data_IF_179838218551
#
_entry.id   IF_179838218551
#
_cell.length_a   1.000
_cell.length_b   1.000
_cell.length_c   1.000
_cell.angle_alpha   90.00
_cell.angle_beta   90.00
_cell.angle_gamma   90.00
#
_symmetry.space_group_name_H-M   'P 1'
#
loop_
_entity.id
_entity.type
_entity.pdbx_description
1 polymer ?
#
# COMPACT_ATOMS: atom_id res chain seq x y z
N UNK A 1 28.86 -19.49 15.57
CA UNK A 1 27.33 -19.42 15.76
C UNK A 1 26.54 -18.40 16.27
N UNK A 2 26.52 -17.15 15.40
CA UNK A 2 25.71 -16.13 16.08
C UNK A 2 24.31 -15.72 15.90
N UNK A 3 23.45 -16.03 16.75
CA UNK A 3 22.17 -15.44 16.16
C UNK A 3 21.46 -14.11 16.07
N UNK A 4 22.28 -13.99 15.29
CA UNK A 4 21.78 -12.38 14.60
C UNK A 4 20.22 -12.12 13.86
N UNK A 5 19.53 -13.50 13.35
CA UNK A 5 19.01 -13.27 12.25
C UNK A 5 17.15 -13.07 13.22
N UNK A 6 17.35 -12.82 14.08
CA UNK A 6 15.92 -12.25 15.22
C UNK A 6 15.68 -11.15 14.88
N UNK A 7 15.55 -10.50 13.98
CA UNK A 7 15.33 -9.21 13.71
C UNK A 7 13.80 -8.98 12.86
N UNK A 8 12.98 -8.29 12.85
CA UNK A 8 11.90 -8.10 11.94
C UNK A 8 10.58 -8.66 11.88
N UNK A 9 10.53 -10.16 12.82
CA UNK A 9 9.43 -10.64 13.29
C UNK A 9 8.20 -10.19 15.00
N UNK A 10 7.65 -9.32 14.65
CA UNK A 10 6.73 -9.04 15.31
C UNK A 10 5.81 -10.65 15.66
N UNK A 11 5.43 -10.80 16.44
CA UNK A 11 4.94 -11.85 17.23
C UNK A 11 3.87 -10.98 17.52
N UNK A 12 2.59 -10.30 16.35
CA UNK A 12 1.27 -10.14 17.00
C UNK A 12 0.78 -10.47 18.27
N UNK A 13 1.16 -10.68 19.65
CA UNK A 13 0.26 -10.78 20.79
C UNK A 13 -1.69 -10.71 20.54
N UNK A 14 -1.93 -10.20 19.86
CA UNK A 14 -3.65 -10.45 19.34
C UNK A 14 -3.74 -11.96 18.51
N UNK A 15 -4.96 -12.64 18.79
CA UNK A 15 -5.33 -14.00 19.14
C UNK A 15 -5.51 -13.96 17.31
N UNK A 16 -5.66 -13.37 16.82
CA UNK A 16 -6.07 -13.24 15.37
C UNK A 16 -5.10 -12.94 14.48
N UNK A 17 -4.37 -13.74 13.98
CA UNK A 17 -2.82 -13.17 13.43
C UNK A 17 -3.37 -13.47 11.88
N UNK A 18 -2.43 -12.32 11.53
CA UNK A 18 -2.77 -12.04 9.74
C UNK A 18 -1.66 -12.83 8.86
N UNK A 19 -2.11 -14.37 9.34
CA UNK A 19 -0.87 -15.46 9.21
C UNK A 19 -0.54 -15.44 7.26
N UNK A 20 -1.34 -15.66 6.25
CA UNK A 20 -0.83 -15.54 4.62
C UNK A 20 -0.11 -14.25 4.15
N UNK A 21 -0.29 -13.13 4.80
CA UNK A 21 0.54 -11.90 4.20
C UNK A 21 1.77 -12.22 4.97
N UNK A 22 2.19 -12.88 6.11
CA UNK A 22 3.28 -13.07 7.35
C UNK A 22 4.04 -14.21 6.30
N UNK A 23 3.30 -14.67 5.37
CA UNK A 23 3.87 -15.63 4.35
C UNK A 23 4.50 -15.40 3.31
N UNK A 24 4.30 -13.95 2.71
CA UNK A 24 4.96 -13.75 1.39
C UNK A 24 5.53 -12.31 1.99
N UNK A 25 4.84 -11.67 2.93
CA UNK A 25 5.27 -10.47 3.12
C UNK A 25 5.65 -9.91 4.65
N UNK A 26 6.79 -10.03 4.98
CA UNK A 26 6.81 -9.30 6.49
C UNK A 26 5.92 -7.56 6.82
N UNK A 27 5.02 -7.93 7.67
CA UNK A 27 4.31 -7.04 7.42
C UNK A 27 4.62 -5.96 8.41
N UNK A 28 5.31 -4.65 8.60
CA UNK A 28 5.79 -3.91 9.14
C UNK A 28 4.54 -2.53 9.61
N UNK A 29 4.49 -2.27 10.89
CA UNK A 29 3.16 -1.58 11.35
C UNK A 29 4.06 -0.22 11.20
N UNK A 30 3.07 1.00 10.68
CA UNK A 30 3.65 2.04 11.12
C UNK A 30 3.09 3.24 12.44
N UNK A 31 2.92 3.85 12.53
CA UNK A 31 2.85 5.05 13.69
C UNK A 31 1.49 5.35 13.08
N UNK A 32 0.27 5.56 14.17
CA UNK A 32 -0.67 5.65 13.84
C UNK A 32 -1.46 7.22 14.18
N UNK A 33 -0.16 7.94 13.23
CA UNK A 33 -0.60 9.67 13.56
C UNK A 33 -1.15 10.58 12.50
N UNK A 34 -1.65 9.53 11.56
CA UNK A 34 -2.33 10.06 10.57
C UNK A 34 -1.30 10.62 9.30
N UNK A 35 0.04 9.92 9.12
CA UNK A 35 1.22 9.28 8.20
C UNK A 35 1.34 8.39 7.79
N UNK A 36 0.49 7.54 8.51
CA UNK A 36 0.69 5.84 8.40
C UNK A 36 0.74 5.37 6.39
N UNK A 37 0.02 6.47 5.58
CA UNK A 37 0.55 6.30 4.15
C UNK A 37 1.67 6.44 3.60
N UNK A 38 2.00 7.64 3.81
CA UNK A 38 3.82 8.34 3.79
C UNK A 38 4.83 6.89 4.48
N UNK A 39 4.13 6.71 5.78
CA UNK A 39 5.58 5.78 6.80
C UNK A 39 5.35 4.67 6.31
N UNK A 40 4.54 4.13 5.65
CA UNK A 40 4.74 2.86 4.91
C UNK A 40 5.33 2.61 3.61
N UNK A 41 5.07 3.94 2.78
CA UNK A 41 6.33 3.76 1.57
C UNK A 41 7.97 4.41 2.03
N UNK A 42 7.92 4.99 3.10
CA UNK A 42 9.46 5.18 3.63
C UNK A 42 9.75 3.94 4.46
N UNK A 43 9.15 3.05 5.18
CA UNK A 43 9.48 1.94 5.28
C UNK A 43 9.71 0.88 4.15
N UNK A 44 9.25 0.65 3.11
CA UNK A 44 9.26 0.16 2.03
C UNK A 44 10.60 0.41 1.15
N UNK A 45 11.06 1.71 1.49
CA UNK A 45 12.14 1.80 0.55
C UNK A 45 13.53 2.00 1.21
N UNK A 46 12.99 2.32 2.89
CA UNK A 46 14.48 2.46 3.92
C UNK A 46 14.69 1.82 5.11
N UNK A 47 13.86 1.00 5.46
CA UNK A 47 13.31 -0.01 6.40
C UNK A 47 12.54 0.67 7.80
N UNK A 48 12.52 2.02 7.33
CA UNK A 48 12.15 2.90 8.58
C UNK A 48 11.38 4.01 8.27
N UNK A 49 10.17 4.77 9.16
CA UNK A 49 9.77 6.03 8.92
C UNK A 49 10.51 7.22 8.50
N UNK A 50 11.86 7.31 8.57
CA UNK A 50 12.43 8.75 8.47
C UNK A 50 12.15 9.28 7.42
N UNK A 51 11.57 9.19 6.25
CA UNK A 51 11.24 9.66 5.32
C UNK A 51 9.98 9.89 5.02
N UNK A 52 8.91 9.79 6.19
CA UNK A 52 7.49 10.01 6.27
C UNK A 52 7.47 11.45 5.70
N UNK A 53 8.17 12.40 6.02
CA UNK A 53 7.70 13.94 5.91
C UNK A 53 8.07 14.25 4.54
N UNK A 54 9.41 13.61 3.87
CA UNK A 54 10.22 13.57 2.52
C UNK A 54 9.04 12.71 1.49
N UNK A 55 8.30 12.01 1.78
CA UNK A 55 7.13 11.28 0.98
C UNK A 55 6.10 12.01 0.76
N UNK A 56 5.86 12.79 1.98
CA UNK A 56 4.83 13.99 1.87
C UNK A 56 4.77 14.96 0.68
N UNK A 57 5.98 15.47 1.34
CA UNK A 57 6.56 16.49 0.44
C UNK A 57 6.67 16.30 -1.45
N UNK A 58 7.39 15.00 -1.70
CA UNK A 58 7.22 14.68 -2.95
C UNK A 58 5.80 14.64 -3.31
N UNK A 59 5.03 14.30 -3.14
CA UNK A 59 3.40 13.86 -3.03
C UNK A 59 3.19 15.44 -3.45
N UNK A 60 3.17 16.52 -2.75
CA UNK A 60 2.94 17.84 -3.03
C UNK A 60 3.53 18.27 -4.32
N UNK A 61 4.88 17.86 -3.95
CA UNK A 61 6.10 18.35 -5.65
C UNK A 61 5.32 17.94 -7.34
N UNK A 62 4.78 16.35 -6.83
CA UNK A 62 4.31 15.42 -7.97
C UNK A 62 3.07 15.95 -8.58
N UNK A 63 2.13 16.45 -7.24
CA UNK A 63 0.85 17.14 -7.66
C UNK A 63 0.51 18.52 -8.51
N UNK A 64 2.06 19.27 -8.27
CA UNK A 64 1.94 20.86 -8.58
C UNK A 64 2.71 20.11 -10.04
N UNK A 65 4.05 19.88 -9.65
CA UNK A 65 4.75 19.41 -11.62
C UNK A 65 3.67 18.96 -12.31
N UNK A 66 2.48 18.08 -11.83
CA UNK A 66 1.75 17.73 -13.49
C UNK A 66 0.47 18.05 -12.98
N UNK A 67 -0.14 19.47 -12.74
CA UNK A 67 -1.47 19.41 -12.57
C UNK A 67 -2.37 19.40 -12.83
N UNK A 68 -2.14 18.91 -14.09
CA UNK A 68 -3.33 19.02 -15.04
C UNK A 68 -3.90 17.76 -15.02
N UNK A 69 -2.67 16.86 -14.99
CA UNK A 69 -3.38 15.41 -14.69
C UNK A 69 -4.08 14.66 -13.63
N UNK A 70 -3.56 15.90 -12.58
CA UNK A 70 -4.17 15.78 -11.06
C UNK A 70 -5.78 16.63 -11.17
N UNK A 71 -5.54 17.55 -11.93
CA UNK A 71 -7.03 18.35 -11.70
C UNK A 71 -7.97 17.37 -12.43
N UNK A 72 -8.00 16.65 -13.67
CA UNK A 72 -8.52 15.81 -14.30
C UNK A 72 -8.77 14.65 -13.40
N UNK A 73 -7.91 13.71 -12.45
CA UNK A 73 -8.14 12.89 -11.66
C UNK A 73 -8.77 13.39 -10.51
N UNK A 74 -8.76 14.26 -10.23
CA UNK A 74 -9.80 15.04 -8.70
C UNK A 74 -11.28 15.24 -9.18
N UNK A 75 -11.16 15.58 -10.45
CA UNK A 75 -12.87 15.50 -11.09
C UNK A 75 -13.12 14.77 -11.15
N UNK A 76 -12.72 12.83 -11.69
CA UNK A 76 -13.13 12.38 -11.70
C UNK A 76 -13.66 11.20 -10.93
N UNK A 77 -12.94 11.66 -9.76
CA UNK A 77 -12.96 11.11 -8.23
C UNK A 77 -13.74 12.22 -7.21
N UNK A 78 -14.46 13.31 -7.94
CA UNK A 78 -14.98 14.30 -7.38
C UNK A 78 -14.66 14.84 -6.32
N UNK A 79 -13.67 15.02 -6.35
CA UNK A 79 -12.78 16.05 -5.33
C UNK A 79 -12.33 17.28 -6.14
N UNK A 80 -11.85 18.12 -4.86
CA UNK A 80 -11.46 19.30 -5.28
C UNK A 80 -9.74 19.42 -5.67
N UNK A 81 -8.91 19.49 -6.09
CA UNK A 81 -8.09 19.60 -6.48
C UNK A 81 -7.18 20.24 -5.30
N UNK A 82 -7.33 21.45 -5.27
CA UNK A 82 -6.93 22.54 -4.19
C UNK A 82 -6.86 21.95 -2.70
N UNK A 83 -8.22 21.36 -2.62
CA UNK A 83 -8.32 20.68 -1.48
C UNK A 83 -7.89 19.72 -0.99
N UNK A 84 -7.67 18.74 -2.32
CA UNK A 84 -6.61 17.64 -2.06
C UNK A 84 -4.83 17.76 -1.87
N UNK A 85 -4.42 18.98 -2.33
CA UNK A 85 -3.18 19.56 -2.53
C UNK A 85 -3.09 20.15 -1.13
N UNK A 86 -3.77 21.03 -0.61
CA UNK A 86 -3.79 21.17 1.01
C UNK A 86 -3.32 19.92 1.83
N UNK A 87 -4.62 18.96 1.96
CA UNK A 87 -4.41 17.56 2.45
C UNK A 87 -3.30 17.31 2.39
N UNK A 88 -2.79 16.86 1.51
CA UNK A 88 -1.75 16.57 0.90
C UNK A 88 -0.42 16.92 1.83
N UNK A 89 -0.62 18.33 2.11
CA UNK A 89 0.82 19.25 2.30
C UNK A 89 0.59 19.58 3.82
N UNK A 90 -0.89 19.73 4.71
CA UNK A 90 -1.12 19.27 6.08
C UNK A 90 -0.36 18.16 6.47
N UNK A 91 0.42 18.35 7.77
CA UNK A 91 1.28 17.36 8.62
C UNK A 91 -0.48 16.45 9.60
N UNK A 92 -0.17 15.02 9.45
CA UNK A 92 -1.31 14.71 10.45
C UNK A 92 -2.36 14.18 9.41
N UNK A 93 -2.85 14.55 8.44
CA UNK A 93 -3.82 14.46 7.42
C UNK A 93 -3.14 13.14 6.85
N UNK A 94 -4.55 12.54 6.71
CA UNK A 94 -4.82 10.96 6.35
C UNK A 94 -4.72 11.14 4.68
N UNK A 95 -3.84 10.21 3.99
CA UNK A 95 -3.59 10.20 2.52
C UNK A 95 -4.46 9.15 1.48
N UNK A 96 -5.23 9.30 0.67
CA UNK A 96 -6.17 8.48 0.32
C UNK A 96 -5.67 8.48 -1.58
N UNK A 97 -6.63 7.73 -2.05
CA UNK A 97 -6.47 7.39 -3.28
C UNK A 97 -4.97 8.39 -4.52
N UNK A 98 -5.93 9.58 -4.00
CA UNK A 98 -5.52 10.55 -5.01
C UNK A 98 -3.49 10.61 -4.36
N UNK A 99 -3.67 10.58 -3.45
CA UNK A 99 -2.13 10.84 -2.55
C UNK A 99 -1.41 9.30 -2.89
N UNK A 100 -2.09 8.19 -3.24
CA UNK A 100 -1.54 6.58 -3.14
C UNK A 100 -1.17 6.90 -5.03
N UNK A 101 -2.73 7.37 -5.62
CA UNK A 101 -1.81 7.56 -7.24
C UNK A 101 -0.60 8.29 -7.63
N UNK A 102 -0.41 9.90 -6.66
CA UNK A 102 0.58 10.83 -6.89
C UNK A 102 1.68 9.70 -6.57
N UNK A 103 1.59 9.00 -5.53
CA UNK A 103 3.10 8.30 -4.98
C UNK A 103 3.46 7.11 -6.06
N UNK A 104 2.92 6.55 -6.52
CA UNK A 104 3.39 5.81 -7.67
C UNK A 104 3.60 6.46 -8.46
N UNK A 105 3.21 7.49 -8.95
CA UNK A 105 3.75 7.94 -10.29
C UNK A 105 5.15 8.99 -9.70
N UNK A 106 4.98 9.00 -8.47
CA UNK A 106 6.77 10.08 -8.08
C UNK A 106 7.66 9.54 -7.65
N UNK A 107 7.11 8.00 -7.44
CA UNK A 107 8.24 6.84 -7.19
C UNK A 107 8.54 6.26 -8.25
N UNK A 108 7.93 6.21 -9.49
CA UNK A 108 7.47 5.60 -10.75
C UNK A 108 7.72 3.67 -10.50
N UNK A 109 7.36 3.53 -9.55
CA UNK A 109 6.63 2.42 -8.90
C UNK A 109 4.83 1.98 -8.89
N UNK A 110 4.31 1.10 -9.53
CA UNK A 110 2.83 0.58 -8.69
C UNK A 110 3.12 0.77 -7.48
N UNK A 111 1.77 1.11 -7.11
CA UNK A 111 1.61 0.63 -5.70
C UNK A 111 0.07 -0.23 -5.55
N UNK A 112 0.14 -1.27 -4.72
CA UNK A 112 -0.41 -2.26 -4.42
C UNK A 112 -1.13 -2.24 -3.32
N UNK A 113 -2.50 -1.92 -2.91
CA UNK A 113 -3.28 -1.67 -1.66
C UNK A 113 -4.12 -2.89 -1.34
N UNK A 114 -3.48 -3.40 -0.86
CA UNK A 114 -4.21 -4.85 0.19
C UNK A 114 -5.16 -4.50 1.46
N UNK A 115 -6.56 -4.90 0.92
CA UNK A 115 -7.46 -4.59 2.32
C UNK A 115 -7.98 -5.87 3.29
N UNK A 116 -8.48 -6.72 2.74
CA UNK A 116 -8.36 -8.26 3.63
C UNK A 116 -8.60 -9.03 2.24
N UNK A 117 -8.59 -10.62 2.72
CA UNK A 117 -8.89 -11.88 2.29
C UNK A 117 -10.09 -12.82 2.20
N UNK A 118 -10.96 -11.72 3.24
CA UNK A 118 -12.46 -12.28 3.08
C UNK A 118 -12.99 -11.32 4.12
N UNK A 119 -14.21 -11.46 3.40
CA UNK A 119 -15.48 -10.28 3.20
C UNK A 119 -16.10 -10.62 4.97
N UNK A 120 -16.20 -11.62 5.53
CA UNK A 120 -16.56 -11.31 7.20
C UNK A 120 -15.68 -10.83 7.85
N UNK A 121 -16.19 -9.61 8.78
CA UNK A 121 -14.94 -9.38 9.44
C UNK A 121 -14.46 -9.88 10.64
N UNK A 122 -15.43 -10.79 10.67
CA UNK A 122 -14.76 -11.81 11.99
C UNK A 122 -13.40 -12.72 11.34
N UNK A 123 -13.50 -13.03 10.00
CA UNK A 123 -12.59 -13.80 9.67
C UNK A 123 -11.48 -13.05 8.76
N UNK A 124 -11.39 -12.09 8.27
CA UNK A 124 -10.61 -11.04 7.63
C UNK A 124 -9.74 -11.18 8.07
N UNK A 125 -8.92 -11.87 9.21
CA UNK A 125 -7.25 -12.19 9.62
C UNK A 125 -7.09 -13.50 9.57
N UNK A 126 -7.98 -14.67 9.33
CA UNK A 126 -8.11 -15.96 9.94
C UNK A 126 -7.37 -16.74 8.25
N UNK A 127 -6.31 -17.34 8.14
CA UNK A 127 -5.52 -17.97 7.07
C UNK A 127 -5.08 -18.58 7.31
N UNK A 128 -5.47 -19.98 7.17
CA UNK A 128 -4.78 -21.18 8.19
C UNK A 128 -3.63 -21.29 7.69
N UNK A 129 -2.39 -21.88 8.44
CA UNK A 129 -0.87 -21.73 8.83
C UNK A 129 -0.66 -22.84 7.91
N UNK A 130 -1.57 -23.58 7.50
CA UNK A 130 -0.91 -24.72 6.17
C UNK A 130 -1.24 -24.52 4.79
N UNK A 131 -2.11 -23.04 4.71
CA UNK A 131 -2.70 -23.27 3.53
C UNK A 131 -1.38 -22.93 2.72
N UNK A 132 -1.64 -23.61 1.34
CA UNK A 132 -1.03 -23.48 0.40
C UNK A 132 -0.99 -22.40 -0.71
N UNK A 133 0.53 -22.38 -1.17
CA UNK A 133 0.40 -21.04 -2.39
C UNK A 133 -0.69 -20.96 -3.52
N UNK A 134 -0.76 -21.41 -3.88
CA UNK A 134 -1.81 -22.34 -4.96
C UNK A 134 -3.70 -21.71 -3.92
N UNK A 135 -3.81 -21.94 -2.87
CA UNK A 135 -4.84 -21.89 -2.55
C UNK A 135 -4.85 -20.36 -1.84
N UNK A 136 -3.80 -19.52 -1.55
CA UNK A 136 -3.44 -18.22 -1.45
C UNK A 136 -3.93 -17.57 -2.54
N UNK A 137 -3.55 -17.62 -3.55
CA UNK A 137 -3.63 -17.27 -5.02
C UNK A 137 -5.19 -17.52 -5.44
N UNK A 138 -5.85 -18.51 -4.72
CA UNK A 138 -6.89 -18.93 -4.96
C UNK A 138 -8.06 -18.19 -4.76
N UNK A 139 -7.76 -17.56 -3.31
CA UNK A 139 -8.52 -17.09 -2.53
C UNK A 139 -8.08 -15.15 -3.07
N UNK A 140 -6.49 -14.89 -3.34
CA UNK A 140 -7.00 -13.54 -3.64
C UNK A 140 -7.73 -13.54 -5.35
N UNK A 141 -7.79 -14.20 -5.78
CA UNK A 141 -8.73 -14.81 -7.22
C UNK A 141 -9.91 -14.40 -6.56
N UNK A 142 -10.63 -15.53 -5.28
CA UNK A 142 -12.03 -15.27 -5.54
C UNK A 142 -12.84 -14.37 -4.46
N UNK A 143 -11.85 -13.99 -3.49
CA UNK A 143 -12.51 -13.42 -2.27
C UNK A 143 -12.24 -12.44 -2.26
N UNK A 144 -11.76 -11.54 -2.89
CA UNK A 144 -10.96 -10.19 -2.89
C UNK A 144 -10.84 -9.75 -4.42
N UNK A 145 -11.61 -10.05 -5.17
CA UNK A 145 -11.74 -9.53 -6.92
C UNK A 145 -12.75 -8.42 -6.51
N UNK A 146 -12.03 -6.98 -6.04
CA UNK A 146 -12.97 -5.44 -5.83
C UNK A 146 -11.88 -5.12 -4.81
N UNK A 147 -11.53 -5.29 -3.79
CA UNK A 147 -11.27 -4.71 -2.23
C UNK A 147 -9.35 -4.57 -2.40
N UNK A 148 -8.70 -5.18 -3.39
CA UNK A 148 -7.29 -5.27 -4.00
C UNK A 148 -6.98 -4.04 -5.02
N UNK A 149 -6.27 -2.86 -4.76
CA UNK A 149 -6.41 -2.07 -5.32
C UNK A 149 -5.01 -1.53 -5.70
N UNK A 150 -4.90 -1.36 -7.00
CA UNK A 150 -3.85 -1.40 -8.33
C UNK A 150 -3.84 0.51 -8.49
N UNK A 151 -2.38 0.86 -8.18
CA UNK A 151 -2.15 2.39 -8.48
C UNK A 151 -1.11 2.51 -9.23
N UNK A 152 -1.65 2.86 -10.51
CA UNK A 152 -0.32 2.97 -11.44
C UNK A 152 -0.52 4.36 -11.99
N UNK A 153 0.13 5.49 -11.82
CA UNK A 153 0.64 6.91 -12.13
C UNK A 153 0.60 6.77 -13.66
N UNK A 154 0.65 7.70 -14.49
CA UNK A 154 1.25 7.89 -15.84
C UNK A 154 2.23 7.47 -16.08
N UNK A 155 3.05 7.95 -15.09
CA UNK A 155 4.74 7.82 -15.75
C UNK A 155 5.52 6.41 -14.74
N UNK A 156 4.44 5.74 -14.15
CA UNK A 156 5.17 4.56 -13.37
C UNK A 156 5.36 3.13 -14.15
N UNK A 157 6.35 2.28 -13.85
CA UNK A 157 6.68 1.84 -14.89
C UNK A 157 6.20 0.46 -14.28
N UNK A 158 5.78 0.14 -15.28
CA UNK A 158 4.21 -1.26 -14.93
C UNK A 158 5.23 -2.33 -14.69
N UNK A 159 6.27 -2.47 -14.94
CA UNK A 159 6.81 -3.86 -15.26
C UNK A 159 7.69 -4.09 -14.04
N UNK A 160 7.87 -3.01 -13.63
CA UNK A 160 8.48 -2.73 -11.96
C UNK A 160 7.82 -3.77 -10.95
N UNK A 161 8.58 -4.27 -9.82
CA UNK A 161 7.58 -4.82 -8.75
C UNK A 161 6.87 -3.58 -7.78
N UNK A 162 5.91 -4.04 -7.50
CA UNK A 162 5.09 -2.63 -6.71
C UNK A 162 5.71 -2.64 -5.27
N UNK A 163 5.23 -1.54 -4.99
CA UNK A 163 5.55 -1.28 -3.60
C UNK A 163 4.25 -1.43 -3.00
N UNK A 164 3.96 -2.57 -1.98
CA UNK A 164 2.93 -3.29 -1.27
C UNK A 164 2.63 -2.57 -0.07
N UNK A 165 1.27 -2.10 0.36
CA UNK A 165 0.95 -1.45 1.30
C UNK A 165 -0.49 -2.36 1.70
N UNK A 166 -0.87 -2.04 3.16
CA UNK A 166 -1.98 -3.31 3.78
C UNK A 166 -2.76 -1.97 4.47
N UNK A 167 -3.99 -1.52 3.91
CA UNK A 167 -4.99 -1.00 4.59
C UNK A 167 -6.23 -2.00 5.42
N UNK A 168 -6.28 -1.37 6.46
CA UNK A 168 -7.43 -1.93 7.42
C UNK A 168 -8.52 -1.12 7.47
N UNK A 169 -9.15 -0.51 6.82
CA UNK A 169 -10.34 0.52 6.85
C UNK A 169 -9.65 1.71 7.12
N UNK A 170 -9.00 2.18 8.40
CA UNK A 170 -8.67 3.42 8.30
C UNK A 170 -6.79 3.63 9.37
N UNK A 171 -5.79 2.71 8.35
CA UNK A 171 -4.17 2.63 8.63
C UNK A 171 -3.83 2.25 7.81
N UNK A 172 -2.74 2.48 6.94
CA UNK A 172 -1.73 1.42 6.90
C UNK A 172 -0.93 1.19 6.97
N UNK A 173 -0.39 0.02 6.51
CA UNK A 173 1.09 -0.56 7.04
C UNK A 173 1.97 -1.09 5.95
N UNK A 174 3.54 -1.18 5.92
CA UNK A 174 4.13 -1.56 4.96
C UNK A 174 4.42 -3.00 5.14
N UNK A 175 4.31 -4.03 3.87
CA UNK A 175 4.50 -5.10 3.29
C UNK A 175 5.43 -5.70 2.61
N UNK A 176 6.86 -5.89 3.44
CA UNK A 176 7.96 -6.26 2.74
C UNK A 176 8.02 -7.30 2.25
N UNK A 177 8.54 -7.64 1.28
CA UNK A 177 8.54 -9.56 0.28
C UNK A 177 9.87 -9.90 1.06
N UNK A 178 9.55 -11.45 1.51
CA UNK A 178 11.11 -12.34 2.32
C UNK A 178 11.26 -13.10 0.75
N UNK A 179 12.78 -12.13 0.82
CA UNK A 179 14.14 -12.42 0.17
C UNK A 179 14.02 -12.22 -1.29
N UNK A 180 15.32 -12.92 -2.01
CA UNK A 180 15.53 -12.51 -3.49
C UNK A 180 14.64 -12.98 -4.18
N UNK A 181 13.99 -12.58 -5.17
CA UNK A 181 12.73 -12.31 -6.12
C UNK A 181 11.42 -12.54 -5.27
N UNK A 182 11.11 -12.00 -4.92
CA UNK A 182 9.84 -11.81 -4.43
C UNK A 182 8.15 -12.18 -4.98
N UNK A 183 7.59 -12.88 -4.65
CA UNK A 183 6.55 -13.05 -5.73
C UNK A 183 5.52 -12.46 -5.01
N UNK A 184 4.80 -11.52 -5.59
CA UNK A 184 3.84 -10.15 -5.36
C UNK A 184 2.37 -10.49 -6.20
N UNK A 185 1.50 -10.48 -5.42
CA UNK A 185 0.21 -10.41 -5.68
C UNK A 185 -0.72 -9.02 -6.54
N UNK A 186 -0.44 -9.40 -7.97
CA UNK A 186 -1.01 -8.29 -8.50
C UNK A 186 -2.56 -7.91 -8.72
N UNK A 187 -3.07 -6.74 -8.14
CA UNK A 187 -4.50 -6.80 -8.08
C UNK A 187 -4.93 -6.58 -9.49
N UNK A 188 -6.47 -6.95 -9.90
CA UNK A 188 -6.81 -6.94 -11.02
C UNK A 188 -7.66 -5.49 -10.92
N UNK A 189 -7.82 -4.91 -10.51
CA UNK A 189 -9.03 -3.72 -9.85
C UNK A 189 -8.04 -2.55 -9.92
N UNK A 190 -8.14 -1.65 -11.44
CA UNK A 190 -7.56 -0.57 -11.28
C UNK A 190 -8.41 0.63 -10.57
N UNK A 191 -8.58 1.79 -10.25
CA UNK A 191 -9.27 2.91 -9.65
C UNK A 191 -8.92 3.74 -10.40
N UNK A 192 -8.39 3.63 -11.71
CA UNK A 192 -8.69 4.83 -12.82
C UNK A 192 -8.28 4.01 -13.90
N UNK A 193 -9.14 3.26 -14.56
CA UNK A 193 -9.14 3.15 -16.08
C UNK A 193 -9.13 4.47 -16.68
N UNK A 194 -8.41 5.14 -16.73
CA UNK A 194 -8.03 6.52 -17.66
C UNK A 194 -7.21 6.35 -18.79
N UNK A 195 -7.91 5.26 -19.91
CA UNK A 195 -7.37 5.32 -20.76
C UNK A 195 -7.28 6.59 -21.71
N UNK A 196 -6.10 7.20 -21.70
CA UNK A 196 -5.98 8.45 -22.44
C UNK A 196 -5.84 8.35 -23.79
#
# INVERSE_FOLDING_TARGET
MNDKDQSVRLKSKTEYSAQAFDFVYARTCTTADGNCLYSSLSIINIGYEKLTHSMRLLAVNAMINNSDYFQTLCKVLQYSFEEQLKRTAMDTIWGGEVQIQTLSMALSHPIYSYIQFNGDPKLRHYIPSNISLQELVDRFAKGTAGDHLKYIGYKSDMNKLGLCIYYNGSHYDALLPFRDNPQQFVPHFDIINMSF
#
